data_IF_667682526653
#
_entry.id   IF_667682526653
#
_cell.length_a   1.000
_cell.length_b   1.000
_cell.length_c   1.000
_cell.angle_alpha   90.00
_cell.angle_beta   90.00
_cell.angle_gamma   90.00
#
_symmetry.space_group_name_H-M   'P 1'
#
loop_
_entity.id
_entity.type
_entity.pdbx_description
1 polymer ?
#
# COMPACT_ATOMS: atom_id res chain seq x y z
N UNK A 1 7.98 17.43 19.40
CA UNK A 1 9.30 17.56 18.66
C UNK A 1 9.25 16.10 17.94
N UNK A 2 8.64 15.00 18.51
CA UNK A 2 8.66 13.80 17.75
C UNK A 2 7.31 13.65 16.71
N UNK A 3 6.51 14.33 17.05
CA UNK A 3 5.17 14.42 15.86
C UNK A 3 5.96 15.17 14.58
N UNK A 4 7.02 16.09 14.60
CA UNK A 4 6.89 16.46 13.42
C UNK A 4 8.18 15.77 12.44
N UNK A 5 9.09 14.84 13.30
CA UNK A 5 9.79 14.18 12.88
C UNK A 5 9.16 13.09 12.06
N UNK A 6 7.88 12.26 12.51
CA UNK A 6 7.56 11.48 12.15
C UNK A 6 6.92 11.77 10.95
N UNK A 7 6.25 13.16 10.16
CA UNK A 7 5.75 13.85 9.28
C UNK A 7 6.52 13.75 8.40
N UNK A 8 7.77 14.52 9.09
CA UNK A 8 9.49 14.38 7.99
C UNK A 8 9.62 13.18 7.65
N UNK A 9 9.67 12.02 8.27
CA UNK A 9 10.06 10.71 7.83
C UNK A 9 9.11 9.98 6.90
N UNK A 10 8.01 10.21 7.11
CA UNK A 10 6.96 10.04 6.03
C UNK A 10 6.86 11.06 4.57
N UNK A 11 7.18 12.13 5.02
CA UNK A 11 7.49 12.59 3.25
C UNK A 11 8.95 12.74 2.69
N UNK A 12 9.63 12.21 3.49
CA UNK A 12 11.12 11.66 2.93
C UNK A 12 10.92 10.19 2.14
N UNK A 13 9.95 9.39 2.87
CA UNK A 13 9.83 8.19 2.70
C UNK A 13 9.25 7.93 1.23
N UNK A 14 7.79 9.12 1.12
CA UNK A 14 7.19 9.01 0.26
C UNK A 14 8.18 10.01 -1.43
N UNK A 15 8.87 10.44 -1.01
CA UNK A 15 10.33 10.88 -1.97
C UNK A 15 10.78 10.02 -2.38
N UNK A 16 11.60 9.38 -1.50
CA UNK A 16 12.40 8.21 -1.42
C UNK A 16 11.19 7.37 -3.14
N UNK A 17 10.80 6.87 -2.41
CA UNK A 17 9.55 5.83 -3.07
C UNK A 17 9.29 6.30 -4.65
N UNK A 18 8.92 7.71 -4.73
CA UNK A 18 8.52 8.21 -6.27
C UNK A 18 9.79 8.36 -6.51
N UNK A 19 10.85 9.02 -6.27
CA UNK A 19 12.20 8.78 -7.01
C UNK A 19 12.50 8.14 -7.45
N UNK A 20 12.72 6.28 -6.50
CA UNK A 20 12.66 5.14 -7.10
C UNK A 20 11.65 4.70 -7.95
N UNK A 21 10.14 4.81 -8.00
CA UNK A 21 9.38 4.67 -9.05
C UNK A 21 9.88 5.34 -10.77
N UNK A 22 10.28 6.48 -10.46
CA UNK A 22 10.71 7.62 -11.66
C UNK A 22 11.91 7.12 -12.34
N UNK A 23 12.80 6.42 -11.61
CA UNK A 23 14.22 5.54 -11.72
C UNK A 23 13.74 4.47 -12.83
N UNK A 24 12.83 3.55 -12.06
CA UNK A 24 12.15 2.35 -12.69
C UNK A 24 12.13 2.18 -13.77
N UNK A 25 11.16 3.58 -14.62
CA UNK A 25 10.79 3.90 -15.63
C UNK A 25 12.08 4.40 -16.57
N UNK A 26 12.73 5.26 -16.33
CA UNK A 26 14.03 6.03 -16.68
C UNK A 26 15.15 4.87 -17.31
N UNK A 27 15.32 3.90 -16.83
CA UNK A 27 16.73 2.74 -16.50
C UNK A 27 16.10 1.98 -17.66
N UNK A 28 14.98 1.38 -18.04
CA UNK A 28 14.88 0.67 -18.91
C UNK A 28 14.84 1.43 -20.36
N UNK A 29 14.33 2.68 -20.29
CA UNK A 29 14.05 3.21 -21.23
C UNK A 29 15.23 3.80 -22.21
N UNK A 30 16.28 4.46 -21.39
CA UNK A 30 17.53 4.57 -21.72
C UNK A 30 18.33 3.32 -22.00
N UNK A 31 18.14 2.05 -21.42
CA UNK A 31 18.61 1.29 -21.82
C UNK A 31 17.91 0.89 -23.58
N UNK A 32 16.92 0.65 -23.61
CA UNK A 32 15.82 1.11 -24.74
C UNK A 32 16.33 1.50 -26.11
N UNK A 33 17.42 3.07 -25.68
CA UNK A 33 17.55 3.78 -26.49
C UNK A 33 16.41 4.97 -26.69
N UNK A 34 15.77 5.35 -25.50
CA UNK A 34 14.82 6.23 -25.56
C UNK A 34 15.04 7.28 -24.99
N UNK A 35 14.84 8.73 -25.37
CA UNK A 35 15.71 9.93 -25.23
C UNK A 35 14.58 10.47 -24.02
N UNK A 36 15.78 10.68 -22.87
CA UNK A 36 14.93 11.25 -21.64
C UNK A 36 15.43 12.28 -21.32
N UNK A 37 14.67 13.55 -21.67
CA UNK A 37 15.46 14.62 -21.33
C UNK A 37 15.16 15.39 -19.83
N UNK A 38 14.23 14.46 -18.92
CA UNK A 38 14.30 15.05 -17.69
C UNK A 38 13.85 13.87 -16.58
N UNK A 39 14.45 14.00 -15.72
CA UNK A 39 14.16 13.64 -14.53
C UNK A 39 14.13 14.46 -13.41
N UNK A 40 12.75 14.22 -12.72
CA UNK A 40 12.56 15.11 -11.76
C UNK A 40 11.63 14.73 -10.54
N UNK A 41 12.41 15.13 -9.39
CA UNK A 41 11.25 14.27 -8.00
C UNK A 41 10.42 15.87 -7.57
N UNK A 42 9.17 16.02 -7.71
CA UNK A 42 8.44 16.63 -7.54
C UNK A 42 8.01 17.73 -8.34
N UNK A 43 7.47 18.66 -8.10
CA UNK A 43 6.39 19.69 -9.02
C UNK A 43 6.96 21.63 -8.86
N UNK A 44 6.62 22.24 -9.96
CA UNK A 44 6.84 23.70 -9.38
C UNK A 44 8.35 24.16 -9.74
N UNK A 45 8.53 25.24 -9.31
CA UNK A 45 9.78 25.65 -9.35
C UNK A 45 10.90 24.86 -9.51
N UNK A 46 11.81 25.06 -10.13
CA UNK A 46 13.32 23.99 -9.99
C UNK A 46 14.31 24.66 -8.67
N UNK A 47 14.14 23.61 -7.85
CA UNK A 47 15.07 24.27 -6.50
C UNK A 47 16.91 24.16 -6.91
N UNK A 48 17.06 22.81 -7.57
CA UNK A 48 17.97 22.51 -7.74
C UNK A 48 18.12 21.48 -9.30
N UNK A 49 18.92 21.36 -9.91
CA UNK A 49 19.11 20.84 -11.32
C UNK A 49 20.38 20.73 -11.98
N UNK A 50 20.90 19.48 -12.68
CA UNK A 50 22.43 19.31 -12.74
C UNK A 50 22.10 18.34 -14.20
N UNK A 51 22.59 18.82 -14.95
CA UNK A 51 22.70 18.43 -16.43
C UNK A 51 23.39 17.08 -16.60
N UNK A 52 23.42 15.71 -16.78
CA UNK A 52 23.97 14.96 -16.81
C UNK A 52 24.04 14.12 -18.34
N UNK A 53 24.64 14.35 -19.26
CA UNK A 53 24.85 13.54 -20.22
C UNK A 53 23.27 14.23 -20.94
N UNK A 54 22.27 13.48 -21.88
CA UNK A 54 21.31 14.04 -22.00
C UNK A 54 20.36 14.52 -21.65
N UNK A 55 20.10 14.30 -19.96
CA UNK A 55 19.03 13.66 -19.13
C UNK A 55 19.21 15.06 -18.26
N UNK A 56 18.58 16.38 -17.83
CA UNK A 56 18.52 17.03 -16.96
C UNK A 56 18.20 16.17 -15.27
N UNK A 57 18.26 15.83 -14.61
CA UNK A 57 18.43 15.43 -12.86
C UNK A 57 18.20 16.84 -12.34
N UNK A 58 17.18 16.72 -11.37
CA UNK A 58 16.45 17.54 -10.26
C UNK A 58 15.77 17.65 -9.04
N UNK A 59 15.33 18.43 -8.40
CA UNK A 59 14.61 18.19 -7.42
C UNK A 59 13.64 19.95 -7.25
N UNK A 60 12.52 19.85 -7.34
CA UNK A 60 11.52 20.94 -7.69
C UNK A 60 10.76 21.15 -6.02
N UNK A 61 9.87 22.31 -5.61
CA UNK A 61 9.75 22.74 -4.30
C UNK A 61 8.70 22.37 -4.12
N UNK A 62 7.48 21.65 -4.79
CA UNK A 62 6.24 21.11 -4.65
C UNK A 62 6.55 19.47 -4.17
N UNK A 63 7.20 19.06 -3.48
CA UNK A 63 7.49 17.58 -3.01
C UNK A 63 6.28 16.47 -2.90
N UNK A 64 5.39 16.63 -3.63
CA UNK A 64 4.04 15.84 -4.53
C UNK A 64 4.08 15.24 -5.16
N UNK A 65 5.55 14.67 -5.57
CA UNK A 65 5.06 13.43 -7.17
C UNK A 65 6.84 13.71 -7.36
N UNK A 66 6.56 13.13 -8.50
CA UNK A 66 7.71 13.52 -9.62
C UNK A 66 7.65 13.12 -10.97
N UNK A 67 8.22 12.95 -11.81
CA UNK A 67 8.26 12.82 -13.61
C UNK A 67 9.35 12.33 -14.07
N UNK A 68 9.55 11.54 -14.77
CA UNK A 68 10.09 11.27 -16.15
C UNK A 68 9.92 11.45 -17.15
N UNK A 69 10.54 12.28 -18.11
CA UNK A 69 10.13 12.97 -19.66
C UNK A 69 10.18 11.74 -20.69
N UNK A 70 9.40 10.98 -20.92
CA UNK A 70 9.43 9.90 -22.14
C UNK A 70 9.51 10.64 -23.41
N UNK A 71 10.49 10.99 -24.54
CA UNK A 71 10.54 12.12 -25.54
C UNK A 71 9.47 10.72 -27.11
N UNK A 72 8.66 11.86 -27.45
CA UNK A 72 8.32 10.73 -28.57
C UNK A 72 6.99 9.59 -28.10
N UNK A 73 6.47 9.77 -26.59
CA UNK A 73 4.99 9.15 -26.14
C UNK A 73 4.56 8.98 -27.12
N UNK A 74 4.06 10.13 -28.13
CA UNK A 74 2.68 9.86 -29.10
C UNK A 74 3.11 9.74 -30.58
N UNK A 75 2.57 9.14 -31.16
CA UNK A 75 3.18 8.79 -32.62
C UNK A 75 2.39 9.98 -33.41
N UNK A 76 3.00 10.57 -34.70
CA UNK A 76 2.66 11.23 -35.10
C UNK A 76 1.29 10.60 -36.21
N UNK A 77 -0.08 11.70 -36.36
CA UNK A 77 -1.25 11.32 -37.03
C UNK A 77 -0.91 10.55 -37.94
N UNK A 78 -1.84 9.23 -38.22
CA UNK A 78 -1.97 8.88 -39.67
C UNK A 78 -3.22 9.66 -40.33
N UNK A 79 -2.84 8.94 -41.93
CA UNK A 79 -3.77 9.67 -42.98
C UNK A 79 -4.66 9.61 -42.44
N UNK A 80 -5.97 10.70 -43.28
CA UNK A 80 -7.38 10.80 -42.67
C UNK A 80 -7.48 10.98 -41.46
N UNK A 81 -6.92 11.18 -40.20
CA UNK A 81 -7.12 11.82 -39.17
C UNK A 81 -7.53 13.21 -38.84
N UNK A 82 -8.60 13.76 -38.48
CA UNK A 82 -9.20 14.89 -38.14
C UNK A 82 -8.05 15.59 -37.16
N UNK A 83 -7.50 16.92 -37.07
CA UNK A 83 -6.32 17.61 -36.99
C UNK A 83 -6.98 18.56 -36.12
N UNK A 84 -8.05 18.77 -37.05
CA UNK A 84 -8.47 20.38 -36.35
C UNK A 84 -10.42 19.82 -35.95
N UNK A 85 -10.82 20.62 -34.98
CA UNK A 85 -12.11 20.67 -34.68
C UNK A 85 -13.40 21.42 -35.44
N UNK A 86 -14.37 21.69 -34.58
CA UNK A 86 -15.55 21.71 -35.98
C UNK A 86 -15.47 23.52 -36.07
N UNK A 87 -14.55 24.25 -35.13
CA UNK A 87 -14.01 25.36 -34.97
C UNK A 87 -12.80 25.70 -35.56
N UNK A 88 -12.09 24.40 -36.46
CA UNK A 88 -10.81 24.83 -37.20
C UNK A 88 -9.42 25.04 -35.86
N UNK A 89 -10.33 25.06 -34.78
CA UNK A 89 -9.17 24.68 -34.03
C UNK A 89 -8.24 23.69 -33.73
N UNK A 90 -6.86 23.10 -33.10
CA UNK A 90 -6.20 22.41 -32.75
C UNK A 90 -6.95 21.46 -32.15
N UNK A 91 -6.90 20.15 -32.28
CA UNK A 91 -7.79 19.05 -31.33
C UNK A 91 -6.43 18.50 -30.26
N UNK A 92 -7.09 18.94 -28.96
CA UNK A 92 -5.54 18.34 -27.48
C UNK A 92 -5.24 16.93 -27.87
N UNK A 93 -5.07 16.53 -28.64
CA UNK A 93 -4.57 14.85 -29.41
C UNK A 93 -3.55 15.40 -30.23
N UNK A 94 -4.07 16.40 -30.90
CA UNK A 94 -2.56 17.51 -31.60
C UNK A 94 -2.28 18.01 -31.20
N UNK A 95 -2.52 19.15 -30.65
CA UNK A 95 -1.31 19.57 -29.65
C UNK A 95 -0.58 18.74 -28.35
N UNK A 96 -0.81 17.44 -27.87
CA UNK A 96 0.05 16.67 -27.40
C UNK A 96 1.11 16.17 -28.17
N UNK A 97 0.41 15.97 -29.50
CA UNK A 97 1.46 14.98 -30.47
C UNK A 97 2.78 15.97 -30.70
N UNK A 98 2.33 17.66 -31.18
CA UNK A 98 2.91 18.32 -31.53
C UNK A 98 3.91 18.79 -30.08
N UNK A 99 3.44 18.61 -29.05
CA UNK A 99 4.14 19.01 -27.62
C UNK A 99 5.40 18.21 -27.33
N UNK A 100 4.65 16.41 -27.72
CA UNK A 100 6.04 15.44 -27.37
C UNK A 100 6.90 15.33 -28.53
N UNK A 101 6.66 15.70 -29.82
CA UNK A 101 7.52 15.78 -31.04
C UNK A 101 8.52 16.99 -30.35
N UNK A 102 8.31 18.18 -29.71
CA UNK A 102 9.18 19.07 -29.91
C UNK A 102 10.07 18.29 -28.50
N UNK A 103 9.91 17.04 -28.00
CA UNK A 103 10.64 16.99 -26.58
C UNK A 103 12.13 16.56 -27.67
N UNK A 104 11.90 16.07 -28.80
CA UNK A 104 12.77 15.34 -29.40
C UNK A 104 13.36 15.99 -30.24
N UNK A 105 14.91 15.81 -29.89
CA UNK A 105 16.15 16.59 -31.00
C UNK A 105 16.03 16.47 -32.40
N UNK A 106 16.39 17.66 -33.18
CA UNK A 106 16.53 17.13 -34.99
C UNK A 106 17.40 15.72 -35.00
N UNK A 107 16.56 14.96 -35.81
CA UNK A 107 17.53 13.88 -36.49
C UNK A 107 17.66 12.66 -35.18
N UNK A 108 17.27 12.75 -34.20
CA UNK A 108 16.83 11.47 -32.83
C UNK A 108 15.48 10.91 -33.36
N UNK A 109 14.81 11.16 -34.08
CA UNK A 109 13.33 10.85 -34.18
C UNK A 109 13.42 8.88 -33.92
N UNK A 110 14.50 8.34 -34.30
CA UNK A 110 14.50 6.47 -33.93
C UNK A 110 14.47 6.46 -32.17
N UNK A 111 14.73 7.57 -31.12
CA UNK A 111 14.58 7.43 -30.03
C UNK A 111 13.61 8.38 -29.41
N UNK A 112 12.53 8.05 -30.70
CA UNK A 112 10.86 8.07 -29.50
C UNK A 112 10.59 7.23 -29.23
N UNK A 113 9.89 6.77 -28.01
CA UNK A 113 9.36 5.84 -27.30
C UNK A 113 7.76 5.41 -28.15
N UNK A 114 7.60 5.65 -28.99
CA UNK A 114 6.12 5.34 -29.85
C UNK A 114 7.05 4.29 -30.97
N UNK A 115 8.62 4.39 -31.48
CA UNK A 115 8.96 3.34 -31.85
C UNK A 115 9.59 1.73 -31.50
N UNK A 116 9.12 1.90 -30.12
CA UNK A 116 9.85 0.52 -29.18
C UNK A 116 9.04 -0.43 -29.51
N UNK A 117 9.36 -1.53 -29.75
CA UNK A 117 8.09 -2.86 -29.35
C UNK A 117 7.59 -3.20 -28.31
N UNK A 118 6.08 -3.48 -28.69
CA UNK A 118 5.93 -3.70 -27.46
C UNK A 118 5.66 -4.22 -26.56
N UNK A 119 7.14 -5.06 -25.88
CA UNK A 119 7.38 -5.52 -24.89
C UNK A 119 8.16 -4.44 -24.47
N UNK A 120 9.11 -3.98 -25.17
CA UNK A 120 9.75 -3.20 -24.72
C UNK A 120 9.65 -1.90 -24.02
N UNK A 121 8.06 -1.35 -24.76
CA UNK A 121 6.95 -0.70 -24.08
C UNK A 121 6.61 -1.17 -22.35
N UNK A 122 6.13 -2.19 -22.80
CA UNK A 122 5.68 -3.02 -21.59
C UNK A 122 6.86 -2.64 -20.34
N UNK A 123 7.87 -2.90 -20.60
CA UNK A 123 9.53 -3.48 -19.55
C UNK A 123 9.23 -1.48 -19.01
N UNK A 124 9.18 -1.09 -19.81
CA UNK A 124 9.68 0.89 -19.42
C UNK A 124 8.62 1.31 -18.46
N UNK A 125 7.19 0.66 -19.07
CA UNK A 125 5.40 1.57 -18.37
C UNK A 125 5.79 0.42 -17.18
N UNK A 126 5.79 -0.18 -16.98
CA UNK A 126 6.01 -1.29 -15.62
C UNK A 126 7.00 -1.48 -14.75
N UNK A 127 8.17 -0.57 -15.57
CA UNK A 127 9.06 -0.18 -14.17
C UNK A 127 9.10 0.47 -13.21
N UNK A 128 8.33 1.07 -13.15
CA UNK A 128 7.83 2.36 -12.24
C UNK A 128 7.36 0.93 -11.26
N UNK A 129 6.30 0.86 -11.42
CA UNK A 129 5.27 0.13 -10.75
C UNK A 129 6.22 -0.89 -10.03
N UNK A 130 6.41 -1.68 -11.12
CA UNK A 130 7.47 -2.92 -10.36
C UNK A 130 8.22 -2.46 -9.16
N UNK A 131 9.08 -1.28 -9.57
CA UNK A 131 9.85 -0.58 -8.44
C UNK A 131 9.51 -0.51 -6.82
N UNK A 132 7.99 0.10 -7.26
CA UNK A 132 7.72 0.20 -6.05
C UNK A 132 7.29 -1.47 -5.16
N UNK A 133 6.69 -2.12 -6.12
CA UNK A 133 6.04 -3.38 -5.63
C UNK A 133 7.35 -4.36 -4.82
N UNK A 134 8.64 -4.02 -5.74
CA UNK A 134 10.16 -4.46 -5.33
C UNK A 134 10.40 -4.07 -3.49
N UNK A 135 10.27 -2.41 -3.88
CA UNK A 135 10.51 -1.97 -2.32
C UNK A 135 9.22 -2.17 -1.74
N UNK A 136 8.22 -2.17 -1.63
CA UNK A 136 7.14 -2.27 -0.88
C UNK A 136 7.32 -4.40 0.05
N UNK A 137 8.05 -5.05 -0.73
CA UNK A 137 8.40 -6.43 -0.55
C UNK A 137 9.72 -6.69 0.32
N UNK A 138 10.90 -5.50 -0.07
CA UNK A 138 12.10 -5.62 0.67
C UNK A 138 11.67 -5.11 2.05
N UNK A 139 11.26 -4.12 2.49
CA UNK A 139 9.82 -3.61 3.20
C UNK A 139 9.46 -4.56 4.18
N UNK A 140 8.40 -5.11 4.06
CA UNK A 140 8.40 -6.19 4.49
C UNK A 140 9.14 -7.33 4.91
N UNK A 141 10.19 -7.72 4.42
CA UNK A 141 11.18 -8.63 4.36
C UNK A 141 12.20 -8.20 5.59
N UNK A 142 12.57 -6.45 5.58
CA UNK A 142 12.93 -5.84 7.28
C UNK A 142 12.51 -6.50 8.22
N UNK A 143 11.23 -6.16 7.96
CA UNK A 143 9.85 -6.39 8.66
C UNK A 143 9.53 -7.41 9.66
N UNK A 144 9.40 -8.47 8.56
CA UNK A 144 9.07 -9.80 9.31
C UNK A 144 10.59 -10.72 9.59
N UNK A 145 11.84 -10.60 9.05
CA UNK A 145 13.02 -11.26 8.79
C UNK A 145 13.93 -10.40 9.67
N UNK A 146 13.88 -9.44 9.99
CA UNK A 146 14.80 -8.22 10.74
C UNK A 146 13.92 -8.08 12.16
N UNK A 147 12.86 -7.13 12.29
CA UNK A 147 12.13 -7.25 13.34
C UNK A 147 11.16 -8.58 13.99
N UNK A 148 10.51 -8.74 13.26
CA UNK A 148 9.55 -10.26 13.68
C UNK A 148 8.56 -9.57 13.97
N UNK A 149 7.46 -10.31 14.28
CA UNK A 149 6.40 -9.83 15.22
C UNK A 149 6.12 -10.13 16.41
N UNK A 150 5.43 -9.88 16.72
CA UNK A 150 4.71 -10.14 18.86
C UNK A 150 4.11 -11.26 18.20
N UNK A 151 4.01 -12.48 18.78
CA UNK A 151 3.57 -13.55 19.14
C UNK A 151 2.85 -14.21 20.16
N UNK A 152 1.72 -14.21 20.55
CA UNK A 152 1.21 -14.47 21.75
C UNK A 152 1.44 -16.23 21.59
N UNK A 153 2.33 -16.61 22.87
CA UNK A 153 2.85 -18.09 22.83
C UNK A 153 1.75 -18.46 23.71
N UNK A 154 1.86 -20.32 24.04
CA UNK A 154 1.18 -20.71 24.81
C UNK A 154 1.33 -20.80 26.40
N UNK A 155 2.51 -19.60 26.43
CA UNK A 155 3.11 -19.77 28.28
C UNK A 155 2.40 -18.79 28.55
N UNK A 156 1.78 -18.79 29.89
CA UNK A 156 0.98 -17.39 30.21
C UNK A 156 1.73 -16.82 31.14
N UNK A 157 1.44 -15.39 30.77
CA UNK A 157 1.97 -14.15 31.26
C UNK A 157 1.61 -14.00 32.76
N UNK A 158 -0.01 -13.78 32.57
CA UNK A 158 -0.74 -13.45 33.91
C UNK A 158 -1.83 -14.51 34.18
N UNK A 159 -2.18 -14.85 35.32
CA UNK A 159 -3.75 -15.65 35.25
C UNK A 159 -3.97 -14.63 36.16
N UNK A 160 -5.27 -13.64 36.10
CA UNK A 160 -5.70 -12.56 36.87
C UNK A 160 -7.29 -12.96 37.78
N UNK A 161 -7.36 -12.98 39.41
CA UNK A 161 -8.11 -13.47 39.57
C UNK A 161 -9.68 -13.34 39.66
N UNK A 162 -10.03 -12.12 38.64
CA UNK A 162 -10.78 -11.18 37.96
C UNK A 162 -10.71 -11.06 36.67
N UNK A 163 -11.71 -11.80 35.80
CA UNK A 163 -11.49 -11.37 34.74
C UNK A 163 -12.02 -10.16 34.10
N UNK A 164 -10.81 -9.35 33.16
CA UNK A 164 -11.38 -8.14 33.04
C UNK A 164 -10.88 -6.96 33.58
N UNK A 165 -10.45 -7.16 34.85
CA UNK A 165 -9.66 -6.46 35.83
C UNK A 165 -8.64 -6.79 36.34
N UNK A 166 -7.41 -6.17 36.89
CA UNK A 166 -6.56 -5.94 37.42
C UNK A 166 -6.98 -5.99 39.20
N UNK A 167 -8.36 -5.62 39.40
CA UNK A 167 -8.88 -5.95 40.79
C UNK A 167 -8.67 -7.12 41.77
N UNK A 168 -8.37 -7.12 42.77
CA UNK A 168 -8.66 -8.54 43.57
C UNK A 168 -10.22 -8.43 44.17
N UNK A 169 -11.17 -7.32 43.90
CA UNK A 169 -12.60 -8.06 44.05
C UNK A 169 -13.17 -8.14 42.97
N UNK A 170 -13.63 -9.50 42.46
CA UNK A 170 -15.02 -9.65 41.29
C UNK A 170 -16.14 -9.35 41.77
N UNK A 171 -16.88 -8.84 40.81
CA UNK A 171 -18.22 -8.60 40.48
C UNK A 171 -18.79 -9.36 39.63
N UNK A 172 -20.34 -9.22 39.84
CA UNK A 172 -20.95 -9.69 38.05
C UNK A 172 -20.27 -9.73 36.91
N UNK A 173 -20.24 -8.33 36.52
CA UNK A 173 -19.36 -7.89 35.40
C UNK A 173 -17.98 -8.15 35.09
N UNK A 174 -17.06 -8.72 36.52
CA UNK A 174 -15.88 -9.51 36.10
C UNK A 174 -15.52 -10.37 36.88
N UNK A 175 -16.34 -11.87 36.66
CA UNK A 175 -16.75 -12.78 37.16
C UNK A 175 -15.09 -13.58 37.67
N UNK A 176 -15.07 -14.59 38.44
CA UNK A 176 -13.61 -15.18 38.62
C UNK A 176 -13.89 -15.76 38.11
N UNK A 177 -12.14 -15.72 37.64
CA UNK A 177 -11.82 -16.62 36.62
C UNK A 177 -11.05 -18.10 36.96
N UNK A 178 -12.05 -18.77 36.11
CA UNK A 178 -11.56 -19.99 36.44
C UNK A 178 -9.98 -20.71 36.43
N UNK A 179 -9.83 -20.45 35.03
CA UNK A 179 -8.24 -20.77 35.06
C UNK A 179 -7.45 -20.43 36.33
N UNK A 180 -7.58 -19.24 37.41
CA UNK A 180 -7.49 -18.80 38.58
C UNK A 180 -7.51 -20.00 39.85
N UNK A 181 -9.16 -20.22 39.70
CA UNK A 181 -9.73 -21.22 40.53
C UNK A 181 -9.26 -22.68 40.57
N UNK A 182 -9.14 -22.67 39.23
CA UNK A 182 -7.96 -24.57 39.08
C UNK A 182 -6.88 -24.35 39.08
N UNK A 183 -6.14 -23.14 39.82
CA UNK A 183 -4.79 -23.16 40.03
C UNK A 183 -3.69 -23.03 39.05
N UNK A 184 -3.91 -22.81 37.57
CA UNK A 184 -3.10 -22.13 36.58
C UNK A 184 -2.28 -20.75 37.54
N UNK A 185 -1.34 -20.78 37.05
CA UNK A 185 -0.03 -19.78 37.32
C UNK A 185 0.26 -18.90 35.95
N UNK A 186 0.89 -17.71 36.47
CA UNK A 186 2.04 -17.02 35.28
C UNK A 186 3.36 -17.92 35.47
N UNK A 187 3.85 -18.38 34.31
CA UNK A 187 4.45 -19.17 33.50
C UNK A 187 4.36 -20.68 32.89
N UNK A 188 2.94 -20.98 33.54
CA UNK A 188 2.51 -22.21 32.76
C UNK A 188 2.73 -22.05 31.38
N UNK A 189 3.19 -23.56 30.72
CA UNK A 189 3.10 -23.40 29.05
C UNK A 189 1.68 -24.34 28.74
N UNK A 190 0.52 -23.95 28.26
CA UNK A 190 -0.22 -24.85 27.75
C UNK A 190 0.45 -25.99 26.56
N UNK A 191 0.02 -26.77 26.79
CA UNK A 191 0.49 -28.24 26.48
C UNK A 191 -1.17 -28.71 25.49
N UNK A 192 -2.09 -29.02 26.31
CA UNK A 192 -3.01 -29.14 25.95
C UNK A 192 -4.34 -28.46 26.52
N UNK A 193 -5.67 -28.09 25.73
CA UNK A 193 -7.37 -28.01 26.46
C UNK A 193 -7.97 -28.57 25.82
N UNK A 194 -8.70 -29.98 26.81
CA UNK A 194 -9.21 -30.96 26.47
C UNK A 194 -8.90 -31.66 25.16
N UNK A 195 -9.60 -31.86 24.52
CA UNK A 195 -8.65 -32.53 23.29
C UNK A 195 -7.83 -32.22 21.96
N UNK A 196 -7.81 -30.62 22.20
CA UNK A 196 -6.83 -29.95 21.31
C UNK A 196 -5.36 -30.13 21.44
N UNK A 197 -4.58 -30.01 21.08
CA UNK A 197 -3.14 -29.93 21.29
C UNK A 197 -3.08 -28.25 21.11
N UNK A 198 -2.39 -27.97 22.47
CA UNK A 198 -2.27 -26.18 21.88
C UNK A 198 -0.36 -25.94 20.77
N UNK A 199 -0.28 -25.93 20.01
CA UNK A 199 0.64 -25.39 19.28
C UNK A 199 0.74 -23.81 19.09
N UNK A 200 0.08 -23.15 18.93
CA UNK A 200 -0.58 -21.84 18.98
C UNK A 200 -1.22 -21.68 20.21
N UNK A 201 -1.05 -20.01 20.53
CA UNK A 201 -1.92 -19.65 21.12
C UNK A 201 -3.91 -19.38 20.51
N UNK A 202 -4.06 -19.42 19.16
CA UNK A 202 -5.04 -18.85 18.77
C UNK A 202 -5.79 -21.24 18.62
N UNK A 203 -4.99 -22.05 19.18
CA UNK A 203 -5.23 -23.31 19.36
C UNK A 203 -6.16 -23.45 20.55
N UNK A 204 -5.46 -22.54 21.81
CA UNK A 204 -5.76 -22.36 23.24
C UNK A 204 -7.20 -21.79 22.88
N UNK A 205 -7.23 -20.29 22.08
CA UNK A 205 -8.47 -19.79 21.94
C UNK A 205 -9.42 -20.50 21.47
N UNK A 206 -9.03 -21.22 20.47
CA UNK A 206 -10.44 -21.20 20.23
C UNK A 206 -10.88 -22.92 20.75
N UNK A 207 -10.19 -23.72 21.18
CA UNK A 207 -10.67 -24.76 22.09
C UNK A 207 -11.55 -24.01 23.50
N UNK A 208 -11.11 -23.54 24.27
CA UNK A 208 -11.86 -22.30 24.88
C UNK A 208 -13.24 -21.89 24.46
N UNK A 209 -13.10 -21.41 23.27
CA UNK A 209 -14.49 -20.80 22.77
C UNK A 209 -15.61 -22.32 22.37
N UNK A 210 -15.09 -23.21 22.16
CA UNK A 210 -15.98 -24.70 22.02
C UNK A 210 -15.91 -25.43 22.56
N UNK A 211 -15.18 -25.07 23.78
CA UNK A 211 -15.73 -25.93 24.88
C UNK A 211 -16.99 -26.08 26.06
N UNK A 212 -17.69 -26.73 26.37
CA UNK A 212 -18.75 -27.29 26.93
C UNK A 212 -17.92 -27.56 28.21
N UNK A 213 -18.60 -26.92 29.33
CA UNK A 213 -18.23 -27.11 30.90
C UNK A 213 -16.98 -27.24 30.50
N UNK A 214 -15.98 -28.68 32.05
CA UNK A 214 -14.80 -28.99 32.17
C UNK A 214 -14.11 -29.30 31.17
N UNK A 215 -12.89 -28.53 30.96
CA UNK A 215 -11.88 -29.05 30.49
C UNK A 215 -10.42 -29.89 31.20
N UNK A 216 -9.60 -30.49 30.84
CA UNK A 216 -8.64 -31.50 31.26
C UNK A 216 -7.65 -29.98 30.55
N UNK A 217 -7.22 -29.39 31.38
CA UNK A 217 -6.10 -28.37 30.53
C UNK A 217 -4.41 -28.99 30.87
N UNK A 218 -3.80 -29.53 29.60
CA UNK A 218 -2.54 -30.09 30.40
C UNK A 218 -0.99 -28.89 30.60
N UNK A 219 -0.28 -28.52 31.23
CA UNK A 219 0.29 -27.35 31.55
C UNK A 219 1.82 -28.19 31.57
N UNK A 220 3.03 -27.42 31.47
CA UNK A 220 4.45 -27.42 31.71
C UNK A 220 4.35 -26.86 32.63
N UNK A 221 4.90 -26.95 33.72
CA UNK A 221 5.73 -26.11 35.18
C UNK A 221 6.51 -26.68 35.62
N UNK A 222 8.21 -25.87 35.49
CA UNK A 222 9.25 -26.31 35.95
C UNK A 222 9.40 -27.48 35.27
N UNK A 223 9.02 -28.05 33.86
CA UNK A 223 9.46 -29.04 33.48
C UNK A 223 8.77 -30.35 33.51
N UNK A 224 7.48 -30.18 34.64
CA UNK A 224 6.70 -31.55 34.62
C UNK A 224 5.29 -31.15 34.55
N UNK A 225 4.50 -32.52 33.64
CA UNK A 225 3.45 -32.02 33.04
C UNK A 225 2.09 -32.13 33.99
N UNK A 226 1.76 -30.80 34.25
CA UNK A 226 0.34 -31.07 35.06
C UNK A 226 -1.07 -30.83 34.55
N UNK A 227 -2.32 -31.63 35.43
CA UNK A 227 -3.31 -31.62 34.76
C UNK A 227 -4.27 -30.78 35.76
N UNK A 228 -5.14 -29.97 35.16
CA UNK A 228 -6.29 -29.07 35.98
C UNK A 228 -7.18 -29.40 35.32
N UNK A 229 -8.58 -29.00 36.08
CA UNK A 229 -10.00 -29.15 35.51
C UNK A 229 -10.40 -27.49 35.11
N UNK A 230 -10.47 -26.98 34.01
CA UNK A 230 -10.88 -25.31 33.84
C UNK A 230 -12.73 -25.66 33.11
N UNK A 231 -13.20 -24.72 33.76
CA UNK A 231 -13.99 -24.73 33.61
C UNK A 231 -14.82 -23.47 33.26
N UNK A 232 -14.49 -22.95 31.24
CA UNK A 232 -14.51 -22.05 30.74
C UNK A 232 -15.99 -21.00 31.40
N UNK A 233 -16.01 -19.70 31.19
CA UNK A 233 -17.35 -19.01 32.03
C UNK A 233 -17.42 -18.42 30.57
N UNK A 234 -19.26 -17.81 30.32
CA UNK A 234 -19.34 -16.66 29.09
C UNK A 234 -19.42 -15.65 29.71
N UNK A 235 -18.42 -14.61 29.10
CA UNK A 235 -18.50 -13.26 29.13
C UNK A 235 -19.30 -12.56 28.19
N UNK A 236 -20.21 -12.06 27.93
CA UNK A 236 -20.63 -11.50 26.64
C UNK A 236 -20.98 -12.64 25.78
N UNK A 237 -20.40 -12.39 24.79
CA UNK A 237 -20.68 -13.25 23.06
C UNK A 237 -19.66 -14.18 23.18
N UNK A 238 -18.15 -13.93 24.24
CA UNK A 238 -17.46 -15.09 23.92
C UNK A 238 -17.35 -15.83 25.48
N UNK A 239 -16.94 -16.97 25.16
CA UNK A 239 -15.84 -18.14 26.32
C UNK A 239 -15.08 -17.32 26.59
N UNK A 240 -14.55 -17.18 28.21
CA UNK A 240 -13.29 -16.64 28.57
C UNK A 240 -12.93 -17.91 29.70
N UNK A 241 -11.43 -18.18 29.55
CA UNK A 241 -11.04 -18.99 30.93
C UNK A 241 -10.15 -17.89 32.11
N UNK A 242 -9.76 -16.96 31.88
CA UNK A 242 -8.92 -16.02 32.37
C UNK A 242 -7.80 -15.85 32.60
N UNK A 243 -7.23 -16.04 31.31
CA UNK A 243 -5.80 -16.12 31.17
C UNK A 243 -5.00 -15.24 30.19
N UNK A 244 -4.16 -15.31 30.12
CA UNK A 244 -3.42 -14.18 29.55
C UNK A 244 -1.99 -14.59 28.71
N UNK A 245 -1.98 -14.79 27.61
CA UNK A 245 -0.88 -14.86 27.44
C UNK A 245 0.44 -14.14 27.11
N UNK A 246 1.93 -15.13 27.07
CA UNK A 246 2.65 -14.23 27.17
C UNK A 246 3.17 -13.67 25.85
N UNK A 247 3.73 -12.63 25.53
CA UNK A 247 3.79 -12.17 24.22
C UNK A 247 5.22 -11.87 23.39
N UNK A 248 5.75 -12.79 22.84
CA UNK A 248 7.61 -13.12 22.43
C UNK A 248 7.42 -12.46 21.13
N UNK A 249 8.21 -11.91 21.17
CA UNK A 249 9.03 -11.70 19.18
C UNK A 249 9.41 -12.80 18.51
N UNK A 250 9.03 -13.34 17.60
CA UNK A 250 9.49 -14.36 16.81
C UNK A 250 9.90 -13.48 15.28
N UNK A 251 10.87 -13.67 14.95
CA UNK A 251 11.27 -13.73 13.34
C UNK A 251 10.44 -14.55 12.19
N UNK A 252 9.73 -13.84 11.47
CA UNK A 252 9.12 -14.50 10.95
C UNK A 252 9.87 -15.11 9.44
N UNK A 253 9.83 -15.97 8.63
CA UNK A 253 10.11 -16.89 7.36
C UNK A 253 9.38 -15.51 5.99
N UNK A 254 10.31 -16.39 5.29
CA UNK A 254 10.06 -16.20 3.72
C UNK A 254 8.65 -15.92 3.47
N UNK A 255 8.45 -16.87 3.78
CA UNK A 255 6.37 -17.40 3.12
C UNK A 255 6.11 -16.59 4.03
N UNK A 256 6.17 -16.16 5.30
CA UNK A 256 5.38 -14.49 6.30
C UNK A 256 5.48 -13.82 5.18
N UNK A 257 6.53 -13.39 4.98
CA UNK A 257 6.97 -12.01 3.82
C UNK A 257 6.13 -11.96 2.72
N UNK A 258 6.31 -13.48 1.73
CA UNK A 258 5.29 -13.49 0.74
C UNK A 258 3.78 -13.23 0.86
N UNK A 259 2.99 -13.94 2.15
CA UNK A 259 1.76 -13.97 2.62
C UNK A 259 1.02 -12.37 2.86
N UNK A 260 1.86 -11.63 3.64
CA UNK A 260 2.01 -9.92 4.18
C UNK A 260 2.00 -9.38 3.10
N UNK A 261 2.89 -9.46 2.25
CA UNK A 261 2.65 -8.60 0.41
C UNK A 261 1.13 -8.98 -0.37
N UNK A 262 0.74 -10.44 -0.73
CA UNK A 262 -0.07 -10.95 -0.93
C UNK A 262 -1.48 -10.04 -0.11
N UNK A 263 -1.58 -9.93 0.88
CA UNK A 263 -2.92 -9.67 1.98
C UNK A 263 -2.80 -8.13 1.66
N UNK A 264 -1.67 -7.79 1.63
CA UNK A 264 -1.71 -5.82 1.25
C UNK A 264 -1.79 -5.66 0.02
N UNK A 265 -1.60 -6.20 -1.16
CA UNK A 265 -2.02 -6.28 -2.32
C UNK A 265 -3.65 -6.66 -2.35
N UNK A 266 -3.98 -7.28 -1.76
CA UNK A 266 -5.57 -7.85 -2.24
C UNK A 266 -6.26 -6.83 -1.22
N UNK A 267 -5.76 -6.10 -0.48
CA UNK A 267 -6.71 -5.25 0.52
C UNK A 267 -6.41 -3.84 -0.24
N UNK A 268 -5.53 -3.57 -0.88
CA UNK A 268 -5.35 -2.85 -1.52
C UNK A 268 -5.77 -2.25 -2.85
N UNK A 269 -6.24 -3.87 -3.47
CA UNK A 269 -7.15 -3.60 -5.04
C UNK A 269 -8.27 -4.01 -4.71
N UNK A 270 -8.82 -4.53 -3.28
CA UNK A 270 -10.53 -3.59 -2.99
C UNK A 270 -10.79 -2.76 -2.93
N UNK A 271 -9.85 -1.99 -2.18
CA UNK A 271 -9.83 -0.27 -1.65
C UNK A 271 -9.99 0.40 -3.21
N UNK A 272 -9.17 -0.08 -4.29
CA UNK A 272 -9.32 0.82 -5.69
C UNK A 272 -10.77 0.46 -6.12
N UNK A 273 -10.98 -0.68 -5.88
CA UNK A 273 -12.60 -1.49 -6.19
C UNK A 273 -13.56 -0.82 -5.92
N UNK A 274 -13.33 -0.14 -4.63
CA UNK A 274 -14.59 0.26 -4.14
C UNK A 274 -14.42 1.95 -3.47
N UNK A 275 -13.30 2.51 -4.56
CA UNK A 275 -12.49 3.74 -4.08
C UNK A 275 -13.91 4.87 -4.72
N UNK A 276 -14.68 4.33 -5.80
CA UNK A 276 -15.61 6.14 -6.13
C UNK A 276 -17.02 5.89 -4.77
N UNK A 277 -16.88 5.12 -4.33
CA UNK A 277 -18.13 4.74 -3.29
C UNK A 277 -16.97 5.45 -1.83
N UNK A 278 -15.98 4.52 -1.38
CA UNK A 278 -15.56 5.36 -0.40
C UNK A 278 -15.23 6.77 -0.49
N UNK A 279 -14.59 7.02 -1.58
CA UNK A 279 -14.54 8.95 -1.97
C UNK A 279 -15.95 9.45 -1.39
N UNK A 280 -17.17 9.31 -2.28
CA UNK A 280 -18.62 9.20 -1.99
C UNK A 280 -18.87 9.67 0.13
N UNK A 281 -18.61 8.39 0.45
CA UNK A 281 -18.69 8.22 1.91
C UNK A 281 -17.94 9.86 2.75
N UNK A 282 -16.51 10.21 2.34
CA UNK A 282 -15.36 10.84 2.50
C UNK A 282 -16.55 11.67 2.65
N UNK A 283 -17.17 12.54 1.77
CA UNK A 283 -17.77 13.51 1.12
C UNK A 283 -18.80 14.12 1.93
N UNK A 284 -19.73 12.98 2.15
CA UNK A 284 -21.03 12.98 2.86
C UNK A 284 -20.26 12.99 4.31
N UNK A 285 -19.79 12.47 4.80
CA UNK A 285 -19.35 12.83 6.59
C UNK A 285 -18.61 14.00 6.79
N UNK A 286 -17.96 14.55 5.47
CA UNK A 286 -17.11 15.78 5.89
C UNK A 286 -18.61 17.04 5.74
N UNK A 287 -19.83 16.94 5.42
CA UNK A 287 -20.72 18.14 5.53
C UNK A 287 -21.74 17.45 6.27
N UNK A 288 -21.60 16.63 6.57
CA UNK A 288 -22.49 16.00 7.79
C UNK A 288 -21.78 15.85 8.82
N UNK A 289 -22.94 15.50 10.34
CA UNK A 289 -22.42 15.65 11.55
C UNK A 289 -21.90 13.84 11.74
N UNK A 290 -22.11 13.03 10.80
CA UNK A 290 -22.02 11.79 10.73
C UNK A 290 -20.07 11.66 11.33
N UNK A 291 -19.94 10.98 12.29
CA UNK A 291 -18.66 10.17 12.65
C UNK A 291 -17.71 9.73 11.39
N UNK A 292 -16.51 10.36 11.38
CA UNK A 292 -15.02 9.71 10.30
C UNK A 292 -14.86 7.94 10.36
N UNK A 293 -15.29 7.24 9.56
CA UNK A 293 -15.42 5.85 9.45
C UNK A 293 -13.32 5.44 9.64
N UNK A 294 -12.86 5.21 10.75
CA UNK A 294 -11.58 4.53 10.83
C UNK A 294 -10.63 4.26 9.49
N UNK A 295 -12.01 3.05 8.90
CA UNK A 295 -11.54 2.45 7.55
C UNK A 295 -11.34 2.95 6.49
N UNK A 296 -11.84 4.27 6.29
CA UNK A 296 -12.03 5.26 5.44
C UNK A 296 -11.09 5.79 4.50
N UNK A 297 -10.96 5.99 3.39
CA UNK A 297 -9.35 6.64 2.24
C UNK A 297 -9.17 7.54 3.14
N UNK A 298 -7.52 7.50 3.20
CA UNK A 298 -6.55 8.38 3.32
C UNK A 298 -6.25 9.38 2.48
N UNK A 299 -6.00 10.37 2.45
CA UNK A 299 -5.04 11.14 1.63
C UNK A 299 -3.24 11.24 2.44
N UNK A 300 -2.62 11.82 1.39
CA UNK A 300 -1.14 11.71 1.91
C UNK A 300 -1.10 12.93 3.25
N UNK A 301 -2.00 13.50 3.79
CA UNK A 301 -1.89 14.65 4.76
C UNK A 301 -2.36 13.30 5.75
N UNK A 302 -3.04 12.82 5.88
CA UNK A 302 -3.72 11.45 6.53
C UNK A 302 -2.35 10.60 6.79
N UNK A 303 -2.04 10.31 6.06
CA UNK A 303 -0.86 9.07 6.39
C UNK A 303 0.40 10.13 7.05
N UNK A 304 0.82 11.20 6.62
CA UNK A 304 1.61 12.34 7.55
C UNK A 304 1.57 12.28 9.03
N UNK A 305 -0.35 12.64 9.36
CA UNK A 305 -0.24 12.45 10.29
C UNK A 305 -0.53 11.33 11.39
N UNK A 306 -0.60 10.12 10.57
CA UNK A 306 -0.20 8.94 11.46
C UNK A 306 1.20 9.02 11.79
N UNK A 307 1.76 8.57 11.06
CA UNK A 307 3.19 8.54 10.88
C UNK A 307 3.59 9.64 12.21
N UNK A 308 3.38 11.17 12.27
CA UNK A 308 3.45 11.85 13.76
C UNK A 308 2.86 11.23 14.69
N UNK A 309 1.67 10.65 14.59
CA UNK A 309 0.89 9.73 16.19
C UNK A 309 1.98 8.89 16.59
N UNK A 310 2.32 7.99 15.64
CA UNK A 310 2.98 6.96 16.00
C UNK A 310 4.23 7.37 16.25
N UNK A 311 4.68 8.66 15.83
CA UNK A 311 6.02 8.76 16.60
C UNK A 311 6.38 9.62 17.86
N UNK A 312 4.81 9.98 18.16
CA UNK A 312 4.57 10.74 19.57
C UNK A 312 4.34 9.90 20.69
N UNK A 313 3.53 8.68 20.32
CA UNK A 313 3.31 7.85 21.20
C UNK A 313 4.13 7.54 22.39
N UNK A 314 3.50 7.18 23.62
CA UNK A 314 4.62 7.36 24.32
C UNK A 314 4.37 6.17 24.95
N UNK A 315 5.41 5.15 25.35
CA UNK A 315 5.08 4.23 25.89
C UNK A 315 5.58 2.82 25.15
N UNK A 316 5.45 3.30 23.47
CA UNK A 316 6.22 2.47 22.39
C UNK A 316 7.69 1.96 22.39
N UNK A 317 8.53 1.17 22.21
CA UNK A 317 9.79 1.44 22.29
C UNK A 317 10.04 2.12 20.86
N UNK A 318 11.41 2.04 20.53
CA UNK A 318 12.01 2.30 19.30
C UNK A 318 12.09 1.62 18.23
N UNK A 319 12.07 0.52 18.46
CA UNK A 319 11.89 -0.67 17.66
C UNK A 319 10.53 -0.56 17.07
N UNK A 320 9.53 -0.72 18.17
CA UNK A 320 8.19 -1.16 17.49
C UNK A 320 7.73 0.27 16.59
N UNK A 321 7.97 1.58 16.96
CA UNK A 321 8.08 2.68 16.13
C UNK A 321 8.41 2.95 14.88
N UNK A 322 10.02 2.50 14.73
CA UNK A 322 10.36 1.87 13.38
C UNK A 322 9.79 0.87 12.61
N UNK A 323 9.00 -0.04 13.04
CA UNK A 323 8.49 -1.16 12.61
C UNK A 323 6.92 -0.69 11.76
N UNK A 324 6.34 0.25 13.02
CA UNK A 324 5.52 0.98 12.27
C UNK A 324 5.43 1.69 11.09
N UNK A 325 6.43 2.96 10.95
CA UNK A 325 7.17 3.64 10.31
C UNK A 325 7.17 3.19 8.83
N UNK A 326 7.76 1.82 9.33
CA UNK A 326 8.28 0.91 8.30
C UNK A 326 7.18 0.27 7.19
N UNK A 327 6.39 -0.52 8.14
CA UNK A 327 4.90 -0.72 7.44
C UNK A 327 4.33 0.20 6.86
N UNK A 328 4.15 1.61 7.11
CA UNK A 328 3.48 2.83 6.86
C UNK A 328 4.25 2.71 5.34
N UNK A 329 5.25 2.85 5.29
CA UNK A 329 6.26 3.05 3.74
C UNK A 329 5.84 2.10 3.18
N UNK A 330 5.79 0.87 3.51
CA UNK A 330 5.97 -0.74 2.71
C UNK A 330 4.21 -0.57 1.97
N UNK A 331 3.31 -0.36 2.77
CA UNK A 331 1.70 -0.09 2.23
C UNK A 331 1.57 0.77 1.35
N UNK A 332 2.37 2.12 1.65
CA UNK A 332 2.64 3.05 0.98
C UNK A 332 3.21 3.03 -0.92
N UNK A 333 3.86 1.39 -0.79
CA UNK A 333 4.93 1.47 -1.83
C UNK A 333 3.44 0.88 -2.25
N UNK A 334 2.98 0.19 -1.69
CA UNK A 334 1.57 -1.31 -2.97
C UNK A 334 0.70 -0.13 -3.08
N UNK A 335 0.42 0.74 -2.32
CA UNK A 335 -0.75 1.59 -2.54
C UNK A 335 -0.18 2.17 -4.31
N UNK A 336 1.25 2.61 -4.53
CA UNK A 336 1.47 3.17 -5.60
C UNK A 336 1.27 2.73 -6.73
N UNK A 337 2.17 1.18 -6.19
CA UNK A 337 2.31 -0.41 -7.23
C UNK A 337 0.54 0.01 -7.55
N UNK A 338 -0.50 -0.68 -7.06
CA UNK A 338 -1.58 -0.58 -7.43
C UNK A 338 -2.40 0.39 -8.01
N UNK A 339 -2.67 1.56 -7.64
CA UNK A 339 -2.65 2.69 -8.15
C UNK A 339 -2.50 2.96 -9.47
N UNK A 340 -0.66 3.02 -9.70
CA UNK A 340 -0.61 2.90 -10.99
C UNK A 340 -0.39 2.01 -12.05
N UNK A 341 -1.50 0.71 -11.37
CA UNK A 341 -1.70 -0.57 -12.62
C UNK A 341 -2.72 0.49 -13.36
N UNK A 342 -3.62 0.98 -12.19
CA UNK A 342 -4.84 1.31 -12.82
C UNK A 342 -5.18 1.87 -14.52
N UNK A 343 -5.91 1.20 -15.11
CA UNK A 343 -5.84 1.29 -16.80
C UNK A 343 -6.62 2.70 -16.84
N UNK A 344 -5.73 3.73 -16.40
CA UNK A 344 -6.48 5.15 -16.86
C UNK A 344 -4.99 5.97 -17.52
N UNK A 345 -5.83 6.67 -18.40
CA UNK A 345 -4.86 7.46 -19.31
C UNK A 345 -3.54 7.95 -18.27
N UNK A 346 -3.80 8.89 -17.37
CA UNK A 346 -3.20 10.02 -16.70
C UNK A 346 -2.16 8.90 -16.00
N UNK A 347 -2.59 7.18 -15.82
CA UNK A 347 -1.12 6.65 -14.79
C UNK A 347 -0.82 5.69 -16.00
N UNK A 348 0.29 5.20 -15.17
CA UNK A 348 0.99 4.02 -16.18
C UNK A 348 0.15 3.16 -16.59
N UNK A 349 -0.61 2.28 -16.07
CA UNK A 349 -1.69 1.30 -16.50
C UNK A 349 -2.49 1.65 -17.64
N UNK A 350 -2.99 3.31 -17.85
CA UNK A 350 -3.50 3.95 -19.20
C UNK A 350 -2.15 3.33 -20.37
N UNK A 351 -1.04 3.46 -20.01
CA UNK A 351 0.01 3.28 -21.13
C UNK A 351 0.19 1.93 -21.02
N UNK A 352 -0.12 1.53 -20.11
CA UNK A 352 0.45 -0.41 -19.91
C UNK A 352 -0.45 -0.88 -21.11
N UNK A 353 -2.18 -0.33 -21.04
CA UNK A 353 -2.92 -1.48 -21.52
C UNK A 353 -2.99 -0.81 -23.26
N UNK A 354 -2.85 0.20 -23.23
CA UNK A 354 -2.31 1.05 -24.81
C UNK A 354 -1.67 0.44 -25.38
N UNK A 355 -0.43 -0.04 -24.89
CA UNK A 355 0.42 -0.91 -25.69
C UNK A 355 0.19 -2.75 -25.65
N UNK A 356 -0.65 -3.08 -24.80
CA UNK A 356 -1.09 -4.39 -24.67
C UNK A 356 -2.01 -4.62 -25.63
N UNK A 357 -3.58 -3.14 -26.24
CA UNK A 357 -4.30 -3.32 -27.02
C UNK A 357 -3.15 -3.24 -28.55
N UNK A 358 -2.19 -2.74 -28.72
CA UNK A 358 -0.96 -2.29 -29.40
C UNK A 358 -0.90 -3.90 -30.06
N UNK A 359 -0.51 -4.65 -29.32
CA UNK A 359 0.52 -6.19 -29.26
C UNK A 359 -1.13 -6.96 -29.87
N UNK A 360 -2.01 -6.96 -29.12
CA UNK A 360 -2.97 -7.88 -29.26
C UNK A 360 -3.40 -7.38 -30.95
N UNK A 361 -4.23 -5.87 -31.60
CA UNK A 361 -4.01 -5.56 -32.60
C UNK A 361 -3.15 -6.59 -33.78
N UNK A 362 -1.56 -6.03 -33.50
CA UNK A 362 -0.38 -6.13 -34.12
C UNK A 362 -0.69 -8.13 -34.57
N UNK A 363 -1.33 -9.17 -33.56
CA UNK A 363 -0.82 -10.55 -32.86
C UNK A 363 -1.96 -10.60 -34.23
N UNK A 364 -3.45 -10.18 -34.03
CA UNK A 364 -4.55 -10.37 -34.77
C UNK A 364 -4.59 -10.48 -36.34
N UNK A 365 -4.12 -9.21 -36.51
CA UNK A 365 -3.60 -9.30 -38.04
C UNK A 365 -2.58 -9.75 -39.02
N UNK A 366 -1.55 -10.33 -37.94
CA UNK A 366 -0.49 -11.33 -38.38
C UNK A 366 -1.12 -12.85 -38.36
N UNK A 367 -2.00 -13.14 -37.68
CA UNK A 367 -2.89 -14.33 -37.53
C UNK A 367 -3.93 -14.26 -38.86
N UNK A 368 -4.45 -13.11 -39.35
CA UNK A 368 -5.06 -12.69 -40.36
C UNK A 368 -4.55 -12.75 -41.43
N UNK A 369 -3.13 -12.44 -41.75
CA UNK A 369 -2.56 -12.03 -42.82
C UNK A 369 -2.43 -10.79 -43.22
N UNK A 370 -2.83 -9.95 -42.60
CA UNK A 370 -3.17 -8.27 -42.74
C UNK A 370 -2.21 -7.34 -42.46
N UNK A 371 -1.63 -6.62 -43.11
CA UNK A 371 -0.16 -5.37 -42.85
C UNK A 371 -0.71 -4.97 -41.48
N UNK A 372 0.22 -4.63 -40.64
CA UNK A 372 0.79 -4.07 -39.51
C UNK A 372 -0.16 -3.03 -38.91
N UNK A 373 -1.03 -2.68 -38.11
CA UNK A 373 -2.32 -1.94 -38.21
C UNK A 373 -1.06 -0.58 -37.46
N UNK A 374 -0.10 -0.68 -37.41
CA UNK A 374 1.17 0.73 -36.65
C UNK A 374 0.67 1.04 -35.40
N UNK A 375 1.68 1.78 -34.32
CA UNK A 375 1.60 1.96 -33.19
C UNK A 375 0.06 2.78 -32.79
N UNK A 376 -0.94 2.13 -31.41
CA UNK A 376 -1.42 2.57 -30.90
C UNK A 376 -1.38 4.43 -30.99
N UNK A 377 -3.02 4.74 -31.48
CA UNK A 377 -3.27 6.24 -31.34
C UNK A 377 -3.74 6.60 -29.60
N UNK A 378 -2.67 6.23 -28.93
CA UNK A 378 -3.32 7.12 -27.63
C UNK A 378 -3.13 8.41 -27.46
N UNK A 379 -2.68 9.29 -28.15
CA UNK A 379 -3.07 10.80 -28.38
C UNK A 379 -4.69 10.85 -28.39
N UNK A 380 -5.34 10.09 -28.96
CA UNK A 380 -6.89 10.15 -28.86
C UNK A 380 -7.47 10.28 -27.61
N UNK A 381 -6.43 9.54 -26.68
CA UNK A 381 -7.18 9.79 -24.83
C UNK A 381 -6.59 10.74 -24.25
N UNK A 382 -6.25 11.71 -24.65
CA UNK A 382 -5.61 12.99 -24.29
C UNK A 382 -6.87 13.81 -23.61
N UNK A 383 -8.18 13.76 -24.24
CA UNK A 383 -9.76 14.52 -23.66
C UNK A 383 -9.87 13.85 -22.35
N UNK A 384 -9.84 12.25 -22.37
CA UNK A 384 -9.90 11.96 -21.16
C UNK A 384 -9.66 11.72 -20.01
N UNK A 385 -8.04 11.63 -20.82
CA UNK A 385 -6.93 11.61 -19.64
C UNK A 385 -7.03 13.48 -19.23
N UNK A 386 -7.56 14.26 -19.48
CA UNK A 386 -7.70 15.85 -18.91
C UNK A 386 -8.89 15.63 -18.01
N UNK A 387 -10.45 14.90 -18.37
CA UNK A 387 -11.42 14.85 -17.70
C UNK A 387 -10.92 13.78 -16.22
N UNK A 388 -10.19 12.29 -16.36
CA UNK A 388 -9.73 12.04 -15.28
C UNK A 388 -9.01 12.54 -14.20
N UNK A 389 -8.11 13.48 -14.82
CA UNK A 389 -7.08 14.29 -13.85
C UNK A 389 -7.67 15.00 -12.95
N UNK A 390 -8.39 15.86 -13.92
CA UNK A 390 -9.75 17.00 -12.93
C UNK A 390 -10.60 15.89 -11.99
N UNK A 391 -10.94 15.10 -11.70
CA UNK A 391 -11.08 13.80 -10.69
C UNK A 391 -10.71 13.36 -10.00
N UNK A 392 -9.53 13.35 -10.30
CA UNK A 392 -8.05 12.70 -9.60
C UNK A 392 -7.72 14.08 -8.61
N UNK A 393 -7.38 15.02 -9.13
CA UNK A 393 -7.24 16.17 -8.29
C UNK A 393 -8.54 16.71 -7.65
N UNK A 394 -9.51 16.57 -7.94
CA UNK A 394 -10.85 16.94 -7.20
C UNK A 394 -10.82 15.59 -5.77
N UNK A 395 -10.81 14.21 -6.30
CA UNK A 395 -10.55 13.38 -4.82
C UNK A 395 -9.68 13.73 -4.10
N UNK A 396 -8.41 14.15 -4.61
CA UNK A 396 -7.12 14.44 -3.49
C UNK A 396 -7.44 15.91 -2.57
N UNK A 397 -8.00 17.07 -3.54
CA UNK A 397 -8.54 18.43 -2.55
C UNK A 397 -9.58 17.77 -1.53
N UNK A 398 -10.36 17.04 -1.70
CA UNK A 398 -11.63 16.40 -0.53
C UNK A 398 -10.92 15.72 0.29
N UNK A 399 -10.49 14.50 -0.18
CA UNK A 399 -9.45 13.77 0.93
C UNK A 399 -8.82 14.79 1.80
N UNK A 400 -7.89 15.37 0.68
CA UNK A 400 -7.13 16.32 2.20
C UNK A 400 -7.82 17.23 3.32
N UNK A 401 -8.62 17.78 2.39
CA UNK A 401 -10.00 18.69 3.12
C UNK A 401 -10.32 18.08 4.33
N UNK A 402 -11.03 16.84 4.00
CA UNK A 402 -11.40 15.83 5.15
C UNK A 402 -10.13 15.61 5.52
N UNK A 403 -9.27 14.70 5.71
CA UNK A 403 -8.01 14.77 6.46
C UNK A 403 -7.41 16.00 7.92
N UNK A 404 -7.73 17.24 7.42
CA UNK A 404 -7.26 18.38 8.13
C UNK A 404 -9.00 18.78 9.39
N UNK A 405 -10.10 18.70 8.44
CA UNK A 405 -11.32 19.21 9.18
C UNK A 405 -12.02 17.86 9.83
N UNK A 406 -11.83 16.52 9.58
CA UNK A 406 -12.25 15.71 10.44
C UNK A 406 -11.43 14.41 10.07
N UNK A 407 -9.97 14.53 11.07
CA UNK A 407 -9.17 13.47 10.83
C UNK A 407 -9.66 12.08 11.74
N UNK A 408 -8.75 11.03 11.24
CA UNK A 408 -8.62 9.75 11.69
C UNK A 408 -8.12 10.00 12.98
N UNK A 409 -8.36 9.64 14.04
CA UNK A 409 -7.42 9.37 15.27
C UNK A 409 -7.18 7.92 15.26
N UNK A 410 -6.16 7.27 15.25
CA UNK A 410 -5.67 6.20 15.88
C UNK A 410 -5.79 5.59 17.18
N UNK A 411 -5.87 6.84 18.23
CA UNK A 411 -5.45 6.94 19.51
C UNK A 411 -7.17 7.42 20.29
#
# INVERSE_FOLDING_TARGET
MSYAIGILLAIVALMISVALHELGHMIPAKKFGVYVPQYMVGFGPTLYSKQVGDTEYGVKAILLGGYVRLAGMYAPPREGVKLTNRKGQMTLAQEARLSSAEELPEGRESDAFYNLSVPKKLIVMLGGPVTNLLLAVVLFAVIVLGFGFNVATTTLDQVPQCIGTTSQTCTEENPKSPAYEAGLRAGDKIVSWGPVQASAWADVVSAIEHQDGAAKVVVERDGALQEFDVTPVQVGERKVAGIISKVERERGTARDVGDITWQTFKGTASIVAVLPRAVWDVGVQLFTDAPRDPNSVLSVVGVGRIAGEVSAEQGVGIADRAMLLLSLWASLNMALFVFNLIPLPPLDGGHVAGALWEGLRRTFNRLMGRPDPGPADTARMVPVSYVIFVLLMAMTVLLVVADIIKPISLV
#
